data_IF_738119636031
#
_entry.id   IF_738119636031
#
_cell.length_a   1.000
_cell.length_b   1.000
_cell.length_c   1.000
_cell.angle_alpha   90.00
_cell.angle_beta   90.00
_cell.angle_gamma   90.00
#
_symmetry.space_group_name_H-M   'P 1'
#
loop_
_entity.id
_entity.type
_entity.pdbx_description
1 polymer ?
#
# COMPACT_ATOMS: atom_id res chain seq x y z
N UNK A 1 22.62 -15.10 3.93
CA UNK A 1 22.28 -14.48 5.10
C UNK A 1 21.62 -15.80 5.37
N UNK A 2 21.60 -16.71 6.99
CA UNK A 2 20.73 -17.99 7.78
C UNK A 2 19.70 -17.32 8.74
N UNK A 3 19.01 -17.35 8.28
CA UNK A 3 17.46 -17.42 9.24
C UNK A 3 17.57 -18.75 9.74
N UNK A 4 18.09 -18.67 11.23
CA UNK A 4 18.29 -19.90 11.91
C UNK A 4 16.44 -20.10 12.28
N UNK A 5 15.79 -21.24 11.86
CA UNK A 5 14.72 -21.84 11.47
C UNK A 5 14.24 -22.35 13.09
N UNK A 6 15.53 -22.40 14.05
CA UNK A 6 14.97 -23.00 15.21
C UNK A 6 15.36 -22.41 16.13
N UNK A 7 14.86 -20.86 16.04
CA UNK A 7 14.58 -19.94 16.95
C UNK A 7 13.37 -18.62 16.62
N UNK A 8 12.97 -18.46 17.91
CA UNK A 8 11.89 -17.23 17.70
C UNK A 8 12.65 -15.79 16.93
N UNK A 9 12.11 -15.36 15.99
CA UNK A 9 13.11 -14.08 15.86
C UNK A 9 12.30 -12.85 15.35
N UNK A 10 12.30 -11.50 15.67
CA UNK A 10 12.05 -10.34 15.13
C UNK A 10 12.94 -10.17 13.87
N UNK A 11 12.45 -9.87 12.92
CA UNK A 11 12.84 -9.20 11.38
C UNK A 11 12.36 -7.81 11.93
N UNK A 12 13.26 -6.77 11.56
CA UNK A 12 13.30 -5.19 11.66
C UNK A 12 13.66 -4.85 10.53
N UNK A 13 12.93 -3.85 9.52
CA UNK A 13 13.50 -3.62 8.58
C UNK A 13 12.47 -2.17 8.21
N UNK A 14 12.79 -1.23 7.54
CA UNK A 14 12.03 0.08 7.12
C UNK A 14 11.24 -0.68 5.72
N UNK A 15 10.44 0.11 5.49
CA UNK A 15 9.55 -0.07 3.94
C UNK A 15 10.61 -0.30 2.89
N UNK A 16 10.17 -1.58 2.02
CA UNK A 16 10.89 -1.83 1.11
C UNK A 16 12.19 -2.15 1.22
N UNK A 17 12.88 -2.65 2.90
CA UNK A 17 14.28 -3.55 3.19
C UNK A 17 14.01 -5.26 2.80
N UNK A 18 12.66 -5.57 1.70
CA UNK A 18 12.62 -6.90 1.68
C UNK A 18 12.12 -7.71 2.37
N UNK A 19 11.42 -7.65 3.73
CA UNK A 19 10.71 -8.22 4.72
C UNK A 19 9.94 -9.51 4.38
N UNK A 20 8.81 -9.20 3.66
CA UNK A 20 8.52 -10.16 3.29
C UNK A 20 8.46 -10.95 2.11
N UNK A 21 9.41 -10.64 1.65
CA UNK A 21 10.46 -11.72 0.67
C UNK A 21 11.20 -12.54 1.29
N UNK A 22 11.67 -11.78 2.44
CA UNK A 22 12.20 -12.44 3.61
C UNK A 22 11.65 -14.05 4.35
N UNK A 23 10.56 -13.21 4.65
CA UNK A 23 9.25 -14.53 4.94
C UNK A 23 9.45 -15.62 3.91
N UNK A 24 9.01 -15.25 2.84
CA UNK A 24 8.39 -16.29 1.86
C UNK A 24 9.98 -17.07 1.63
N UNK A 25 11.00 -16.57 1.53
CA UNK A 25 12.09 -17.60 1.78
C UNK A 25 12.16 -18.44 3.13
N UNK A 26 12.22 -18.03 3.70
CA UNK A 26 11.77 -18.70 5.65
C UNK A 26 11.03 -19.94 4.62
N UNK A 27 10.06 -19.78 4.44
CA UNK A 27 8.70 -20.91 4.08
C UNK A 27 9.46 -21.44 3.35
N UNK A 28 10.14 -21.31 2.12
CA UNK A 28 10.69 -22.24 1.35
C UNK A 28 11.84 -22.95 1.84
N UNK A 29 12.84 -22.12 2.64
CA UNK A 29 13.45 -22.85 3.69
C UNK A 29 13.41 -23.95 4.75
N UNK A 30 11.87 -23.60 5.20
CA UNK A 30 11.26 -24.99 6.52
C UNK A 30 10.51 -25.87 5.75
N UNK A 31 10.24 -25.63 4.50
CA UNK A 31 9.69 -26.62 3.43
C UNK A 31 10.75 -27.78 2.78
N UNK A 32 12.03 -27.32 2.68
CA UNK A 32 13.15 -27.82 2.45
C UNK A 32 14.20 -28.72 3.36
N UNK A 33 13.55 -28.46 4.72
CA UNK A 33 14.09 -29.16 5.51
C UNK A 33 12.98 -30.07 6.43
N UNK A 34 11.70 -29.93 6.33
CA UNK A 34 10.83 -30.69 6.87
C UNK A 34 9.05 -30.26 5.74
N UNK A 35 9.42 -31.12 5.12
CA UNK A 35 7.82 -30.96 4.30
C UNK A 35 6.82 -30.99 4.93
N UNK A 36 6.30 -31.73 6.18
CA UNK A 36 5.13 -31.54 6.75
C UNK A 36 4.92 -30.78 7.86
N UNK A 37 5.86 -29.77 8.42
CA UNK A 37 5.63 -29.06 8.88
C UNK A 37 4.45 -28.21 8.54
N UNK A 38 3.50 -27.60 9.63
CA UNK A 38 2.08 -26.96 9.75
C UNK A 38 3.26 -25.73 9.59
N UNK A 39 2.91 -24.89 8.77
CA UNK A 39 3.39 -23.60 8.63
C UNK A 39 1.84 -22.97 8.71
N UNK A 40 1.87 -21.51 9.27
CA UNK A 40 0.97 -20.27 9.31
C UNK A 40 1.76 -18.93 8.56
N UNK A 41 0.64 -18.40 7.79
CA UNK A 41 1.76 -17.10 7.42
C UNK A 41 0.54 -16.35 8.01
N UNK A 42 0.72 -15.10 8.90
CA UNK A 42 -0.38 -14.29 9.19
C UNK A 42 -0.45 -12.87 8.91
N UNK A 43 -0.83 -12.68 8.23
CA UNK A 43 -1.18 -11.10 7.74
C UNK A 43 -2.13 -10.00 8.22
N UNK A 44 -1.70 -8.96 7.98
CA UNK A 44 -3.13 -7.68 8.80
C UNK A 44 -4.28 -7.48 7.64
N UNK A 45 -4.31 -7.51 6.50
CA UNK A 45 -5.25 -7.35 5.44
C UNK A 45 -5.83 -8.17 4.58
N UNK A 46 -6.72 -8.99 3.59
CA UNK A 46 -7.24 -9.70 3.17
C UNK A 46 -6.77 -9.30 1.79
N UNK A 47 -5.82 -8.17 1.76
CA UNK A 47 -5.18 -7.95 -0.19
C UNK A 47 -3.80 -8.78 0.26
N UNK A 48 -3.15 -9.00 1.34
CA UNK A 48 -1.98 -9.41 1.53
C UNK A 48 -2.22 -10.90 1.95
N UNK A 49 -3.59 -11.41 2.00
CA UNK A 49 -3.34 -12.79 2.03
C UNK A 49 -3.69 -13.45 0.58
N UNK A 50 -3.95 -12.39 -0.34
CA UNK A 50 -4.13 -12.64 -1.98
C UNK A 50 -2.70 -12.73 -2.36
N UNK A 51 -2.30 -11.66 -2.08
CA UNK A 51 -0.80 -11.58 -2.91
C UNK A 51 0.21 -12.45 -2.17
N UNK A 52 0.13 -13.12 -0.59
CA UNK A 52 1.31 -14.18 -0.40
C UNK A 52 0.87 -15.82 -1.37
N UNK A 53 -0.32 -15.74 -1.35
CA UNK A 53 -0.99 -16.84 -1.57
C UNK A 53 -0.93 -17.06 -3.45
N UNK A 54 -0.60 -15.84 -3.92
CA UNK A 54 -0.39 -15.88 -5.04
C UNK A 54 1.21 -16.42 -5.38
N UNK A 55 2.14 -15.45 -4.76
CA UNK A 55 3.96 -15.70 -4.72
C UNK A 55 3.79 -17.29 -3.78
N UNK A 56 3.04 -17.91 -3.29
CA UNK A 56 3.23 -19.28 -2.99
C UNK A 56 3.23 -20.18 -4.32
N UNK A 57 1.65 -19.86 -4.87
CA UNK A 57 1.62 -21.20 -6.05
C UNK A 57 2.31 -20.68 -6.70
N UNK A 58 3.05 -19.63 -7.29
CA UNK A 58 4.45 -19.39 -8.06
C UNK A 58 5.44 -20.38 -7.85
N UNK A 59 5.87 -20.48 -6.60
CA UNK A 59 6.54 -21.05 -5.70
C UNK A 59 6.47 -23.17 -5.64
N UNK A 60 5.21 -23.34 -5.23
CA UNK A 60 5.09 -24.35 -5.48
C UNK A 60 4.78 -24.67 -4.12
N UNK A 61 4.37 -23.84 -3.42
CA UNK A 61 4.53 -24.02 -1.77
C UNK A 61 2.72 -23.90 -1.29
N UNK A 62 2.27 -24.63 -0.58
CA UNK A 62 1.37 -24.93 0.25
C UNK A 62 1.21 -24.91 1.52
N UNK A 63 0.61 -24.01 2.10
CA UNK A 63 0.91 -23.38 3.61
C UNK A 63 -0.84 -22.47 3.64
N UNK A 64 -0.80 -22.88 5.08
CA UNK A 64 -2.34 -21.82 5.39
C UNK A 64 -1.79 -20.67 5.72
N UNK A 65 -2.57 -19.43 4.89
CA UNK A 65 -2.40 -18.11 4.88
C UNK A 65 -3.90 -17.17 5.44
N UNK A 66 -3.92 -16.77 6.55
CA UNK A 66 -5.13 -16.06 7.19
C UNK A 66 -4.55 -14.35 7.71
N UNK A 67 -5.90 -13.37 8.03
CA UNK A 67 -5.00 -12.25 8.76
C UNK A 67 -5.08 -13.16 10.38
N UNK A 68 -4.69 -12.12 11.03
CA UNK A 68 -4.44 -12.24 12.25
C UNK A 68 -6.35 -12.31 12.92
N UNK A 69 -7.02 -11.83 12.11
CA UNK A 69 -8.82 -12.05 12.88
C UNK A 69 -8.95 -13.37 12.93
N UNK A 70 -8.55 -13.78 11.37
CA UNK A 70 -8.94 -15.23 10.91
C UNK A 70 -8.39 -16.59 11.70
N UNK A 71 -6.80 -16.35 12.04
CA UNK A 71 -6.22 -16.86 13.02
C UNK A 71 -6.65 -17.36 14.80
N UNK A 72 -7.60 -16.31 14.80
CA UNK A 72 -7.83 -15.97 16.63
C UNK A 72 -8.76 -16.87 16.81
N UNK A 73 -9.72 -17.02 15.51
CA UNK A 73 -11.11 -18.07 15.47
C UNK A 73 -10.93 -19.06 15.17
N UNK A 74 -9.96 -19.51 15.01
CA UNK A 74 -9.38 -21.11 14.11
C UNK A 74 -9.01 -21.82 15.32
N UNK A 75 -8.12 -21.78 16.44
CA UNK A 75 -7.96 -22.61 17.35
C UNK A 75 -6.78 -23.20 17.18
N UNK A 76 -6.25 -23.42 15.76
CA UNK A 76 -5.18 -24.00 15.71
C UNK A 76 -3.57 -23.96 15.76
N UNK A 77 -3.08 -25.25 16.40
CA UNK A 77 -1.34 -25.00 16.31
C UNK A 77 -0.38 -25.55 15.37
N UNK A 78 0.58 -24.70 15.46
CA UNK A 78 1.46 -24.78 14.10
C UNK A 78 2.94 -25.06 14.65
N UNK A 79 3.61 -25.65 13.93
CA UNK A 79 5.52 -25.75 13.72
C UNK A 79 5.73 -24.31 13.79
N UNK A 80 5.38 -24.02 13.14
CA UNK A 80 6.00 -22.58 12.75
C UNK A 80 4.55 -21.58 12.08
N UNK A 81 4.90 -20.27 13.05
CA UNK A 81 3.89 -19.12 12.68
C UNK A 81 4.80 -18.12 12.01
N UNK A 82 4.75 -17.51 10.94
CA UNK A 82 4.91 -16.35 10.46
C UNK A 82 4.22 -15.28 10.52
N UNK A 83 4.80 -14.06 10.66
CA UNK A 83 3.52 -12.77 10.90
C UNK A 83 4.54 -11.18 9.95
N UNK A 84 3.60 -11.17 9.42
CA UNK A 84 3.97 -9.86 8.51
C UNK A 84 3.44 -8.22 9.37
N UNK A 85 3.73 -7.11 9.15
CA UNK A 85 3.35 -6.15 9.87
C UNK A 85 3.03 -6.35 11.41
N UNK A 86 3.76 -7.07 12.04
CA UNK A 86 3.67 -7.13 13.58
C UNK A 86 3.07 -6.03 14.53
N UNK A 87 3.68 -4.88 14.33
CA UNK A 87 3.93 -3.79 14.73
C UNK A 87 2.18 -2.89 14.80
N UNK A 88 1.15 -3.85 13.66
CA UNK A 88 0.31 -3.46 13.56
C UNK A 88 -1.06 -4.16 14.85
N UNK A 89 -0.47 -5.08 15.71
CA UNK A 89 -0.85 -6.49 16.18
C UNK A 89 -1.01 -6.13 17.72
N UNK A 90 -1.99 -6.44 18.61
CA UNK A 90 -2.03 -5.98 19.84
C UNK A 90 -1.08 -7.02 20.63
N UNK A 91 -0.76 -7.16 21.76
CA UNK A 91 0.16 -8.00 22.69
C UNK A 91 -0.70 -9.52 22.86
N UNK A 92 -2.00 -9.01 23.02
CA UNK A 92 -2.68 -10.22 23.08
C UNK A 92 -2.61 -10.91 21.66
N UNK A 93 -2.79 -10.46 20.53
CA UNK A 93 -2.70 -11.44 19.57
C UNK A 93 -0.95 -12.18 19.50
N UNK A 94 -0.38 -11.19 19.95
CA UNK A 94 1.06 -11.68 19.81
C UNK A 94 1.45 -13.20 20.59
N UNK A 95 1.06 -12.74 22.34
CA UNK A 95 0.88 -13.79 22.68
C UNK A 95 0.26 -15.24 22.63
N UNK A 96 -1.03 -14.95 21.52
CA UNK A 96 -1.90 -16.04 21.12
C UNK A 96 -1.05 -16.95 20.43
N UNK A 97 -0.11 -16.47 18.93
CA UNK A 97 0.59 -16.69 17.98
C UNK A 97 1.28 -17.48 18.46
N UNK A 98 1.87 -16.81 20.18
CA UNK A 98 3.47 -17.67 20.53
C UNK A 98 3.03 -18.97 20.96
N UNK A 99 1.63 -18.80 22.10
CA UNK A 99 1.22 -19.87 22.65
C UNK A 99 0.59 -21.54 21.50
N UNK A 100 0.52 -20.61 20.18
CA UNK A 100 0.47 -22.10 19.18
C UNK A 100 1.56 -22.14 18.38
N UNK A 101 2.78 -22.12 18.45
CA UNK A 101 3.27 -22.39 17.77
C UNK A 101 4.52 -22.85 18.46
N UNK A 102 5.62 -23.77 18.04
CA UNK A 102 6.55 -24.54 18.36
C UNK A 102 7.62 -23.26 17.75
N UNK A 103 7.83 -22.45 17.21
CA UNK A 103 8.51 -21.28 16.06
C UNK A 103 8.07 -20.40 15.90
N UNK A 104 8.15 -18.94 16.62
CA UNK A 104 7.62 -18.07 15.85
C UNK A 104 8.70 -16.97 15.14
N UNK A 105 8.36 -16.69 14.27
CA UNK A 105 9.06 -15.49 13.11
C UNK A 105 8.11 -13.98 12.76
N UNK A 106 8.29 -13.10 13.32
CA UNK A 106 7.87 -12.19 12.67
C UNK A 106 8.56 -10.75 11.99
N UNK A 107 7.85 -9.86 11.53
CA UNK A 107 8.45 -9.11 10.67
C UNK A 107 7.70 -8.14 10.57
N UNK A 108 8.07 -6.72 10.59
CA UNK A 108 7.91 -5.37 10.84
C UNK A 108 8.74 -4.36 10.57
N UNK A 109 8.14 -3.16 10.64
CA UNK A 109 8.41 -1.65 11.08
C UNK A 109 8.17 -0.96 11.41
N UNK A 110 8.50 -0.49 13.00
CA UNK A 110 7.90 0.25 14.15
C UNK A 110 7.53 1.71 13.49
N UNK A 111 8.11 2.53 12.32
CA UNK A 111 7.94 3.60 12.22
C UNK A 111 6.70 3.37 11.25
N UNK A 112 6.22 2.74 10.88
CA UNK A 112 4.83 2.22 9.80
C UNK A 112 3.72 1.77 10.73
N UNK A 113 3.92 2.01 11.79
CA UNK A 113 2.68 1.72 12.92
C UNK A 113 1.53 2.82 12.55
N UNK A 114 0.42 2.76 11.90
CA UNK A 114 -0.81 3.04 11.23
C UNK A 114 -1.71 2.96 12.49
N UNK A 115 -1.98 2.58 13.21
CA UNK A 115 -3.15 1.87 14.23
C UNK A 115 -2.45 2.09 15.43
N UNK A 116 -3.44 3.15 16.40
CA UNK A 116 -2.95 3.35 17.70
C UNK A 116 -3.63 2.33 18.40
N UNK A 117 -5.32 1.70 17.78
CA UNK A 117 -5.43 0.73 18.43
C UNK A 117 -6.26 -0.26 17.42
N UNK A 118 -6.08 -1.79 17.58
CA UNK A 118 -7.04 -2.50 17.26
C UNK A 118 -8.36 -2.04 16.52
N UNK A 119 -8.67 -1.98 14.96
CA UNK A 119 -10.20 -2.02 14.87
C UNK A 119 -10.99 -3.04 15.22
N UNK A 120 -10.75 -4.01 15.55
CA UNK A 120 -11.83 -5.19 16.33
C UNK A 120 -12.13 -4.85 17.54
N UNK A 121 -11.25 -5.15 18.02
CA UNK A 121 -11.27 -4.80 19.70
C UNK A 121 -10.53 -3.93 20.66
N UNK A 122 -9.82 -2.72 20.23
CA UNK A 122 -10.02 -1.26 20.64
C UNK A 122 -8.80 -1.40 21.53
N UNK A 123 -8.01 -2.82 21.30
CA UNK A 123 -7.22 -2.32 21.85
C UNK A 123 -5.88 -1.92 21.76
N UNK A 124 -5.00 -1.47 22.67
CA UNK A 124 -3.72 -1.09 21.92
C UNK A 124 -2.22 -2.04 21.16
N UNK A 125 -1.98 -1.71 20.11
CA UNK A 125 -1.00 -1.99 19.37
C UNK A 125 0.11 -2.23 20.00
N UNK A 126 1.13 -3.12 19.72
CA UNK A 126 2.15 -3.39 20.31
C UNK A 126 3.23 -2.24 20.37
N UNK A 127 3.91 -2.09 21.04
CA UNK A 127 5.43 -0.89 21.11
C UNK A 127 6.36 -2.08 20.60
N UNK A 128 7.49 -1.26 19.75
CA UNK A 128 8.85 -1.77 18.94
C UNK A 128 9.67 -2.71 20.43
N UNK A 129 9.26 -2.10 21.48
CA UNK A 129 10.13 -2.78 22.69
C UNK A 129 9.29 -4.16 23.48
N UNK A 130 7.97 -4.24 23.27
CA UNK A 130 7.36 -5.02 23.32
C UNK A 130 7.45 -6.40 22.61
N UNK A 131 7.80 -6.19 21.13
CA UNK A 131 7.67 -7.37 20.60
C UNK A 131 8.24 -8.34 20.61
N UNK A 132 10.12 -8.05 20.91
CA UNK A 132 11.00 -9.08 21.27
C UNK A 132 11.06 -10.08 22.82
N UNK A 133 9.91 -9.36 23.44
CA UNK A 133 10.01 -10.01 25.00
C UNK A 133 8.79 -10.51 24.51
N UNK A 134 7.30 -10.30 23.98
CA UNK A 134 6.58 -11.16 23.85
C UNK A 134 6.81 -12.44 23.34
N UNK A 135 7.83 -12.56 21.39
CA UNK A 135 8.08 -13.59 21.21
C UNK A 135 9.18 -14.24 21.64
N UNK A 136 10.10 -13.98 22.93
CA UNK A 136 11.17 -14.46 23.31
C UNK A 136 12.11 -14.71 22.42
N UNK A 137 12.25 -14.26 20.97
CA UNK A 137 12.90 -14.21 20.60
C UNK A 137 14.19 -12.88 20.13
N UNK A 138 15.30 -13.43 19.32
CA UNK A 138 16.14 -12.23 19.01
C UNK A 138 15.81 -11.42 17.91
N UNK A 139 16.19 -9.78 18.09
CA UNK A 139 16.16 -9.24 17.00
C UNK A 139 17.04 -9.39 15.79
N UNK A 140 16.55 -9.45 14.15
CA UNK A 140 17.62 -9.21 13.22
C UNK A 140 17.00 -7.97 12.27
N UNK A 141 18.21 -7.00 12.23
CA UNK A 141 17.35 -6.10 11.12
C UNK A 141 18.03 -5.69 9.83
N UNK A 142 17.02 -5.77 9.26
CA UNK A 142 17.31 -5.39 7.54
C UNK A 142 17.88 -3.74 7.61
N UNK A 143 19.32 -3.96 7.07
CA UNK A 143 19.99 -2.26 6.69
C UNK A 143 19.62 -2.00 5.26
N UNK A 144 19.56 -2.91 4.91
CA UNK A 144 19.23 -1.69 3.08
C UNK A 144 17.82 -2.10 2.70
N UNK A 145 17.18 -0.50 2.06
CA UNK A 145 16.01 -0.21 1.62
C UNK A 145 16.62 -0.38 -0.04
N UNK A 146 15.84 -1.76 -0.59
CA UNK A 146 15.79 -1.90 -1.81
C UNK A 146 14.94 -1.16 -2.55
N UNK A 147 13.64 -0.72 -2.21
CA UNK A 147 12.37 -0.45 -3.18
C UNK A 147 12.20 0.82 -3.13
N UNK A 148 12.68 1.65 -2.26
CA UNK A 148 12.64 3.32 -2.07
C UNK A 148 14.10 3.65 -2.96
N UNK A 149 13.68 4.34 -4.22
CA UNK A 149 14.78 5.75 -4.69
C UNK A 149 15.21 6.68 -3.69
N UNK A 150 15.81 7.49 -3.72
CA UNK A 150 16.64 8.12 -2.97
C UNK A 150 15.97 9.17 -3.21
N UNK A 151 15.13 9.75 -4.00
CA UNK A 151 14.08 11.06 -4.31
C UNK A 151 13.00 10.69 -3.06
N UNK A 152 12.47 9.52 -2.74
CA UNK A 152 11.39 9.38 -2.01
C UNK A 152 11.52 9.10 -0.15
N UNK A 153 13.18 9.01 0.08
CA UNK A 153 14.02 8.52 0.96
C UNK A 153 13.85 10.21 1.40
N UNK A 154 14.27 10.98 0.74
CA UNK A 154 15.28 12.28 0.87
C UNK A 154 13.45 13.38 0.83
N UNK A 155 12.94 12.68 0.47
CA UNK A 155 11.24 13.41 0.60
C UNK A 155 10.57 13.11 1.73
N UNK A 156 10.30 11.93 1.99
CA UNK A 156 10.36 11.47 3.70
C UNK A 156 10.99 11.67 4.57
N UNK A 157 12.46 12.35 4.60
CA UNK A 157 12.81 12.44 5.86
C UNK A 157 12.54 14.18 5.53
N UNK A 158 12.72 14.85 5.01
CA UNK A 158 12.09 16.48 4.98
C UNK A 158 10.65 16.45 5.77
N UNK A 159 9.63 15.37 5.06
CA UNK A 159 8.22 15.44 5.75
C UNK A 159 8.30 14.82 7.23
N UNK A 160 9.07 13.97 7.82
CA UNK A 160 9.07 13.16 8.64
C UNK A 160 10.81 13.40 9.04
N UNK A 161 11.11 14.42 9.78
CA UNK A 161 12.80 14.69 10.02
C UNK A 161 13.14 13.74 11.44
N UNK A 162 12.32 13.54 12.58
CA UNK A 162 12.44 12.67 13.67
C UNK A 162 12.45 10.54 13.25
N UNK A 163 12.19 10.79 12.01
CA UNK A 163 11.94 9.04 11.63
C UNK A 163 13.44 8.70 11.50
N UNK A 164 13.74 7.19 11.86
CA UNK A 164 15.14 6.77 11.82
C UNK A 164 15.36 6.31 10.36
N UNK A 165 15.01 6.57 9.49
CA UNK A 165 15.28 6.01 7.86
C UNK A 165 16.97 6.44 7.64
N UNK A 166 17.28 7.03 8.31
CA UNK A 166 18.61 7.69 8.06
C UNK A 166 19.52 6.74 8.21
N UNK A 167 19.33 5.42 9.24
CA UNK A 167 20.33 4.95 9.57
C UNK A 167 20.69 3.81 8.62
N UNK A 168 19.00 3.70 7.50
CA UNK A 168 19.36 2.50 6.69
C UNK A 168 20.23 2.41 5.06
N UNK A 169 21.09 2.07 5.02
CA UNK A 169 21.80 1.72 3.52
C UNK A 169 20.87 1.58 2.52
N UNK A 170 20.92 2.78 1.52
CA UNK A 170 20.16 2.25 0.37
C UNK A 170 20.51 1.48 -1.00
N UNK A 171 19.78 1.19 -1.57
CA UNK A 171 20.45 0.03 -3.06
C UNK A 171 20.95 1.41 -3.85
N UNK A 172 21.84 1.60 -4.40
CA UNK A 172 22.59 2.17 -5.17
C UNK A 172 22.40 1.73 -6.48
N UNK A 173 21.55 0.61 -6.92
CA UNK A 173 21.77 0.74 -8.27
C UNK A 173 20.33 0.68 -8.74
N UNK A 174 19.57 1.41 -8.02
CA UNK A 174 18.49 1.86 -8.71
C UNK A 174 17.94 3.03 -8.90
N UNK A 175 16.98 3.20 -10.20
CA UNK A 175 17.06 4.33 -10.69
C UNK A 175 15.93 5.30 -9.70
N UNK A 176 16.39 6.47 -10.03
CA UNK A 176 15.80 8.16 -9.29
C UNK A 176 13.74 7.68 -10.04
N UNK A 177 13.03 7.65 -8.53
CA UNK A 177 11.48 7.62 -8.91
C UNK A 177 11.46 9.00 -9.46
N UNK A 178 10.61 10.04 -9.93
CA UNK A 178 10.41 11.22 -10.54
C UNK A 178 9.13 11.47 -9.82
N UNK A 179 9.11 12.63 -8.51
CA UNK A 179 8.33 12.94 -7.81
C UNK A 179 7.40 13.93 -8.28
N UNK A 180 6.22 13.80 -9.11
CA UNK A 180 5.48 15.11 -9.96
C UNK A 180 4.74 15.97 -9.00
N UNK A 181 4.77 17.47 -9.06
CA UNK A 181 3.69 18.06 -8.34
C UNK A 181 2.77 18.30 -9.06
N UNK A 182 1.55 18.05 -9.27
CA UNK A 182 0.14 18.14 -10.34
C UNK A 182 -0.69 19.44 -10.01
N UNK A 183 -0.64 20.42 -10.11
CA UNK A 183 -1.56 21.55 -10.01
C UNK A 183 -2.66 21.44 -10.91
N UNK A 184 -3.88 20.93 -10.50
CA UNK A 184 -5.25 21.20 -11.45
C UNK A 184 -6.41 22.64 -11.27
N UNK A 185 -6.72 22.88 -12.33
CA UNK A 185 -7.71 23.89 -12.12
C UNK A 185 -8.96 23.60 -11.78
N UNK A 186 -9.23 22.63 -11.75
CA UNK A 186 -10.50 21.71 -10.97
C UNK A 186 -10.41 20.46 -10.70
N UNK A 187 -10.90 19.76 -9.67
CA UNK A 187 -10.99 18.33 -9.00
C UNK A 187 -11.28 17.44 -10.22
N UNK A 188 -12.14 18.23 -10.87
CA UNK A 188 -12.87 17.43 -12.41
C UNK A 188 -11.79 17.03 -13.41
N UNK A 189 -10.22 18.23 -13.54
CA UNK A 189 -9.70 17.98 -14.37
C UNK A 189 -8.26 16.80 -14.01
N UNK A 190 -7.91 17.52 -12.26
CA UNK A 190 -7.32 16.65 -11.42
C UNK A 190 -7.19 15.23 -11.67
N UNK A 191 -8.73 14.80 -11.44
CA UNK A 191 -9.39 13.34 -12.07
C UNK A 191 -8.83 12.98 -12.98
N UNK A 192 -9.51 13.77 -14.34
CA UNK A 192 -9.43 13.17 -15.14
C UNK A 192 -7.99 13.05 -16.01
N UNK A 193 -6.49 13.77 -15.43
CA UNK A 193 -5.55 13.43 -15.71
C UNK A 193 -4.85 12.86 -15.37
N UNK A 194 -5.13 12.08 -14.21
CA UNK A 194 -5.17 11.12 -13.14
C UNK A 194 -5.76 9.65 -13.84
N UNK A 195 -6.57 9.32 -14.64
CA UNK A 195 -7.09 8.60 -15.22
C UNK A 195 -6.41 8.27 -16.50
N UNK A 196 -6.09 9.31 -17.12
CA UNK A 196 -5.03 9.31 -18.70
C UNK A 196 -4.02 9.03 -18.41
N UNK A 197 -3.06 9.36 -17.04
CA UNK A 197 -1.77 8.84 -16.80
C UNK A 197 -1.79 7.70 -16.37
N UNK A 198 -2.37 7.21 -15.58
CA UNK A 198 -2.79 5.78 -15.22
C UNK A 198 -3.17 4.84 -15.74
N UNK A 199 -3.79 4.97 -17.11
CA UNK A 199 -4.24 4.31 -18.43
C UNK A 199 -3.06 4.01 -19.48
N UNK A 200 -2.39 5.38 -18.99
CA UNK A 200 -1.68 4.89 -19.91
C UNK A 200 -0.43 4.05 -19.33
N UNK A 201 0.11 4.13 -18.43
CA UNK A 201 0.76 3.35 -17.53
C UNK A 201 0.39 1.90 -17.50
N UNK A 202 -1.01 1.67 -17.34
CA UNK A 202 -1.71 0.35 -17.65
C UNK A 202 -1.57 -0.37 -18.54
N UNK A 203 -1.51 0.22 -19.71
CA UNK A 203 -1.61 0.36 -21.14
C UNK A 203 -0.04 -0.68 -21.55
N UNK A 204 0.95 0.44 -20.93
CA UNK A 204 2.39 -0.20 -20.75
C UNK A 204 2.88 -1.23 -20.16
N UNK A 205 2.25 -1.74 -19.51
CA UNK A 205 2.55 -3.17 -18.58
C UNK A 205 3.06 -2.60 -17.45
N UNK A 206 2.64 -1.58 -16.99
CA UNK A 206 3.44 -1.32 -15.48
C UNK A 206 1.94 -1.19 -14.38
N UNK A 207 1.68 -1.54 -13.28
CA UNK A 207 1.01 -1.28 -12.03
C UNK A 207 1.23 0.09 -11.66
N UNK A 208 -0.27 0.46 -12.06
CA UNK A 208 -0.64 1.79 -11.22
C UNK A 208 -1.83 1.45 -10.54
N UNK A 209 -1.63 2.24 -9.21
CA UNK A 209 -2.50 2.83 -8.11
C UNK A 209 -2.97 4.34 -7.91
N UNK A 210 -4.08 4.55 -7.82
CA UNK A 210 -4.92 5.73 -7.03
C UNK A 210 -5.03 5.27 -5.37
N UNK A 211 -4.03 6.14 -4.62
CA UNK A 211 -4.05 6.09 -3.12
C UNK A 211 -5.00 7.20 -2.84
N UNK A 212 -6.05 6.86 -1.97
CA UNK A 212 -7.13 7.77 -1.75
C UNK A 212 -6.95 7.96 0.13
N UNK A 213 -7.23 9.25 0.63
CA UNK A 213 -7.05 9.60 1.83
C UNK A 213 -7.75 8.44 2.75
N UNK A 214 -9.04 8.56 2.18
CA UNK A 214 -10.26 8.11 2.96
C UNK A 214 -11.50 7.55 2.06
N UNK A 215 -12.08 6.26 2.52
CA UNK A 215 -13.15 5.44 1.80
C UNK A 215 -14.05 6.99 1.14
N UNK A 216 -14.37 7.85 2.19
CA UNK A 216 -15.08 8.60 1.83
C UNK A 216 -15.25 9.26 0.13
N UNK A 217 -14.13 9.60 -0.04
CA UNK A 217 -13.47 10.03 -1.22
C UNK A 217 -13.47 9.31 -2.78
N UNK A 218 -13.54 7.83 -2.27
CA UNK A 218 -13.49 7.05 -3.33
C UNK A 218 -14.61 7.20 -4.01
N UNK A 219 -15.77 7.22 -4.03
CA UNK A 219 -17.04 7.18 -4.94
C UNK A 219 -17.06 8.43 -5.22
N UNK A 220 -16.12 9.95 -4.99
CA UNK A 220 -16.34 11.32 -5.33
C UNK A 220 -15.48 10.73 -6.74
N UNK A 221 -14.10 10.36 -6.28
CA UNK A 221 -12.85 10.11 -7.70
C UNK A 221 -13.86 9.20 -8.30
N UNK A 222 -14.24 8.42 -7.97
CA UNK A 222 -14.99 6.78 -9.72
C UNK A 222 -15.73 8.11 -9.99
N UNK A 223 -17.18 8.76 -9.53
CA UNK A 223 -17.67 9.13 -10.41
C UNK A 223 -17.21 10.44 -11.25
N UNK A 224 -16.34 11.15 -10.67
CA UNK A 224 -15.34 12.22 -11.60
C UNK A 224 -14.92 11.41 -12.66
N UNK A 225 -14.34 10.02 -12.56
CA UNK A 225 -13.47 9.12 -13.69
C UNK A 225 -14.03 8.75 -14.20
N UNK A 226 -15.48 8.15 -14.14
CA UNK A 226 -16.50 7.94 -15.08
C UNK A 226 -17.40 9.55 -16.18
N UNK A 227 -17.21 10.47 -15.15
CA UNK A 227 -17.47 11.49 -15.99
C UNK A 227 -16.65 11.90 -17.21
N UNK A 228 -15.13 11.90 -16.50
CA UNK A 228 -13.82 12.18 -17.74
C UNK A 228 -13.85 11.34 -19.10
N UNK A 229 -14.67 10.34 -18.95
CA UNK A 229 -14.99 9.29 -19.88
C UNK A 229 -16.43 9.05 -20.85
N UNK A 230 -17.12 10.45 -20.33
CA UNK A 230 -18.29 10.37 -21.04
C UNK A 230 -19.47 9.14 -20.11
N UNK A 231 -18.97 8.95 -19.56
CA UNK A 231 -20.17 8.06 -18.86
C UNK A 231 -21.05 8.59 -17.75
N UNK A 232 -22.01 7.80 -17.77
CA UNK A 232 -23.19 8.33 -16.48
C UNK A 232 -22.16 8.51 -14.80
N UNK A 233 -22.47 8.62 -13.87
CA UNK A 233 -21.87 8.75 -12.26
C UNK A 233 -22.20 7.44 -11.93
N UNK A 234 -21.59 7.04 -11.44
CA UNK A 234 -22.37 5.46 -10.53
C UNK A 234 -23.61 5.39 -9.56
N UNK A 235 -24.61 4.96 -9.73
CA UNK A 235 -26.02 5.62 -8.82
C UNK A 235 -25.54 4.12 -7.73
N UNK A 236 -24.97 5.01 -6.54
CA UNK A 236 -24.56 4.47 -5.79
C UNK A 236 -25.52 3.65 -4.92
N UNK A 237 -25.35 2.18 -4.29
CA UNK A 237 -26.14 1.15 -4.45
C UNK A 237 -25.61 0.96 -2.71
N UNK A 238 -26.57 0.52 -1.90
CA UNK A 238 -26.10 -0.37 -0.87
C UNK A 238 -26.54 -1.59 -0.84
N UNK A 239 -25.30 -2.45 0.39
CA UNK A 239 -25.73 -3.69 0.47
C UNK A 239 -26.36 -4.09 1.52
N UNK A 240 -26.62 -5.45 1.82
CA UNK A 240 -27.62 -5.46 2.79
C UNK A 240 -27.98 -5.36 4.36
N UNK A 241 -26.74 -4.49 4.53
CA UNK A 241 -26.49 -4.14 6.08
C UNK A 241 -25.96 -2.67 5.83
N UNK A 242 -26.65 -1.92 4.77
CA UNK A 242 -26.85 -0.50 4.46
C UNK A 242 -25.46 0.62 4.39
N UNK A 243 -24.41 -0.23 3.83
CA UNK A 243 -23.15 0.17 3.48
C UNK A 243 -23.08 0.10 2.27
N UNK A 244 -22.41 0.61 1.97
CA UNK A 244 -21.88 1.09 0.15
C UNK A 244 -21.46 -0.22 -0.27
N UNK A 245 -21.90 -1.01 -1.65
CA UNK A 245 -21.97 -1.55 -2.06
C UNK A 245 -20.63 -1.56 -2.99
N UNK A 246 -19.14 -1.77 -2.63
CA UNK A 246 -18.01 -1.85 -3.99
C UNK A 246 -18.25 -2.41 -4.75
N UNK A 247 -18.53 -3.69 -4.20
CA UNK A 247 -18.60 -4.93 -5.42
C UNK A 247 -19.58 -4.37 -6.72
N UNK A 248 -20.53 -4.03 -6.30
CA UNK A 248 -21.73 -3.14 -7.41
C UNK A 248 -21.04 -2.27 -8.33
N UNK A 249 -20.46 -0.93 -6.98
CA UNK A 249 -19.38 -0.07 -8.05
C UNK A 249 -18.55 -0.53 -9.15
N UNK A 250 -17.67 -1.92 -8.58
CA UNK A 250 -16.49 -2.50 -9.54
C UNK A 250 -17.57 -2.96 -10.73
N UNK A 251 -18.69 -3.57 -10.76
CA UNK A 251 -19.21 -4.60 -11.99
C UNK A 251 -19.56 -3.28 -12.71
N UNK A 252 -20.20 -2.31 -12.07
CA UNK A 252 -20.55 -0.89 -12.74
C UNK A 252 -19.21 -0.19 -13.58
N UNK A 253 -17.94 -0.30 -12.89
CA UNK A 253 -17.29 0.42 -14.26
C UNK A 253 -16.53 -0.45 -15.06
N UNK A 254 -16.38 -1.80 -14.76
CA UNK A 254 -16.28 -2.99 -15.71
C UNK A 254 -17.39 -3.07 -16.70
N UNK A 255 -18.66 -2.96 -16.55
CA UNK A 255 -19.24 -2.47 -17.69
C UNK A 255 -19.79 -1.45 -18.36
N UNK A 256 -19.04 -0.44 -17.95
CA UNK A 256 -18.45 0.58 -18.40
C UNK A 256 -17.38 0.65 -18.68
N UNK A 257 -16.59 -0.21 -19.33
CA UNK A 257 -15.64 -0.35 -19.76
C UNK A 257 -14.16 0.71 -19.12
N UNK A 258 -14.49 0.91 -18.11
CA UNK A 258 -13.15 1.41 -17.29
C UNK A 258 -12.32 0.73 -16.51
N UNK A 259 -11.03 0.83 -16.84
CA UNK A 259 -9.78 0.22 -16.70
C UNK A 259 -9.93 0.49 -14.97
N UNK A 260 -10.54 0.80 -14.14
CA UNK A 260 -10.47 1.51 -12.70
C UNK A 260 -11.16 0.06 -11.71
N UNK A 261 -10.63 -0.32 -10.57
CA UNK A 261 -11.11 -1.28 -9.75
C UNK A 261 -10.61 -0.84 -8.68
N UNK A 262 -11.84 -0.87 -6.92
CA UNK A 262 -11.46 -0.89 -6.33
C UNK A 262 -10.84 -1.80 -5.61
N UNK A 263 -9.78 -1.62 -4.74
CA UNK A 263 -9.11 -3.12 -3.76
C UNK A 263 -9.52 -2.71 -2.31
N UNK A 264 -10.30 -3.31 -1.54
CA UNK A 264 -10.40 -3.04 -0.04
C UNK A 264 -11.43 -3.32 0.47
N UNK A 265 -11.42 -3.87 2.06
CA UNK A 265 -12.33 -4.88 2.97
C UNK A 265 -13.03 -5.52 2.32
N UNK A 266 -12.47 -6.15 1.49
CA UNK A 266 -12.62 -7.75 1.15
C UNK A 266 -13.24 -7.21 -0.36
N UNK A 267 -13.56 -6.63 -0.96
CA UNK A 267 -13.85 -5.66 -2.23
C UNK A 267 -12.33 -5.76 -3.50
N UNK A 268 -12.88 -6.30 -4.47
CA UNK A 268 -11.76 -6.73 -5.47
C UNK A 268 -10.53 -7.31 -5.34
N UNK A 269 -9.64 -8.01 -6.27
CA UNK A 269 -8.63 -8.46 -6.22
C UNK A 269 -7.63 -7.31 -6.73
N UNK A 270 -6.37 -7.72 -6.24
CA UNK A 270 -4.86 -7.13 -6.98
C UNK A 270 -4.45 -8.57 -7.26
N UNK A 271 -4.33 -8.23 -9.19
CA UNK A 271 -3.39 -8.89 -9.90
C UNK A 271 -2.57 -8.28 -10.42
N UNK A 272 -1.08 -8.37 -10.41
CA UNK A 272 -0.27 -7.09 -11.53
C UNK A 272 -0.78 -7.69 -12.64
N UNK A 273 -1.05 -8.74 -13.05
CA UNK A 273 -1.60 -9.50 -14.32
C UNK A 273 -2.85 -8.71 -15.26
N UNK A 274 -3.41 -7.99 -14.11
CA UNK A 274 -4.97 -7.67 -14.64
C UNK A 274 -4.92 -6.40 -15.64
N UNK A 275 -4.05 -5.50 -15.82
CA UNK A 275 -3.73 -4.46 -16.43
C UNK A 275 -4.97 -3.36 -15.89
N UNK A 276 -5.20 -3.01 -15.09
CA UNK A 276 -6.31 -2.21 -14.20
C UNK A 276 -5.58 -1.45 -12.92
N UNK A 277 -6.37 0.02 -13.37
CA UNK A 277 -5.91 1.13 -12.50
C UNK A 277 -6.60 0.02 -10.59
N UNK A 278 -5.61 0.61 -9.98
CA UNK A 278 -6.33 0.42 -8.62
C UNK A 278 -6.41 0.98 -7.73
N UNK A 279 -7.55 1.39 -6.91
CA UNK A 279 -8.31 2.26 -6.58
C UNK A 279 -8.56 1.82 -5.01
N UNK A 280 -7.64 2.41 -3.99
CA UNK A 280 -7.54 2.29 -2.29
C UNK A 280 -7.13 3.13 -1.70
N UNK A 281 -7.31 3.17 -0.65
CA UNK A 281 -7.22 3.93 0.68
C UNK A 281 -5.60 3.81 1.18
N UNK A 282 -5.10 4.71 1.36
CA UNK A 282 -4.09 4.36 2.14
C UNK A 282 -3.66 3.94 2.84
N UNK A 283 -4.75 3.16 4.27
CA UNK A 283 -4.59 2.15 4.77
C UNK A 283 -4.48 0.78 3.95
N UNK A 284 -5.20 0.39 3.09
CA UNK A 284 -5.54 -0.52 2.19
C UNK A 284 -4.13 -0.83 1.31
N UNK A 285 -3.58 0.29 1.18
CA UNK A 285 -2.14 0.11 0.43
C UNK A 285 -1.24 -0.45 0.89
N UNK A 286 -1.43 -0.45 2.78
CA UNK A 286 0.04 -1.07 3.01
C UNK A 286 0.23 -2.25 2.77
N UNK A 287 1.80 -2.51 2.62
CA UNK A 287 2.21 -3.87 2.26
C UNK A 287 2.46 -4.53 0.85
N UNK A 288 1.72 -3.23 0.38
CA UNK A 288 1.62 -3.44 -1.51
C UNK A 288 2.78 -2.03 -1.75
N UNK A 289 3.10 -2.58 -3.44
CA UNK A 289 3.36 -1.81 -3.99
C UNK A 289 3.25 -1.88 -5.32
N UNK A 290 3.59 -0.61 -6.57
CA UNK A 290 3.17 -0.49 -7.68
C UNK A 290 4.11 0.41 -8.34
N UNK A 291 4.10 0.41 -9.42
CA UNK A 291 5.31 0.61 -10.46
C UNK A 291 4.52 2.17 -10.36
N UNK A 292 4.18 3.04 -10.70
CA UNK A 292 3.30 4.12 -10.52
C UNK A 292 2.12 4.26 -9.14
N UNK A 293 2.10 5.33 -9.08
CA UNK A 293 1.46 5.98 -7.86
C UNK A 293 0.80 7.18 -7.67
N UNK A 294 -0.47 7.86 -7.48
CA UNK A 294 -1.08 8.50 -8.10
C UNK A 294 -1.88 9.16 -6.54
N UNK A 295 -1.93 10.37 -6.09
CA UNK A 295 -2.06 10.36 -4.71
C UNK A 295 -3.13 12.39 -5.09
N UNK A 296 -4.13 12.07 -5.26
CA UNK A 296 -5.17 13.06 -5.75
C UNK A 296 -5.61 13.90 -4.09
N UNK A 297 -5.87 14.65 -4.46
CA UNK A 297 -6.75 15.56 -3.67
C UNK A 297 -5.76 16.30 -2.07
N UNK A 298 -4.28 16.18 -2.79
CA UNK A 298 -3.59 16.96 -1.71
C UNK A 298 -3.49 18.14 -1.58
N UNK A 299 -4.98 18.77 -1.26
CA UNK A 299 -5.18 20.20 -0.86
C UNK A 299 -5.10 20.77 0.19
N UNK A 300 -5.84 21.66 0.80
CA UNK A 300 -5.75 22.21 2.06
C UNK A 300 -7.22 21.43 2.86
N UNK A 301 -7.50 20.99 2.04
CA UNK A 301 -8.73 20.24 3.03
C UNK A 301 -8.53 18.35 3.05
N UNK A 302 -7.08 18.12 2.38
CA UNK A 302 -7.31 16.66 2.91
C UNK A 302 -7.32 16.50 4.15
N UNK A 303 -8.21 15.47 4.04
CA UNK A 303 -8.75 14.77 5.66
C UNK A 303 -7.75 13.18 5.86
N UNK A 304 -7.08 13.08 6.61
CA UNK A 304 -6.49 11.18 6.03
C UNK A 304 -7.06 10.95 8.01
N UNK A 305 -6.83 11.32 9.36
CA UNK A 305 -6.92 10.96 9.89
C UNK A 305 -7.13 11.84 11.52
N UNK A 306 -7.75 11.54 12.18
CA UNK A 306 -7.93 12.94 13.48
C UNK A 306 -6.85 12.62 13.92
N UNK A 307 -5.85 12.05 14.06
CA UNK A 307 -4.52 11.83 15.26
C UNK A 307 -3.66 12.52 14.20
N UNK A 308 -2.77 13.57 13.60
CA UNK A 308 -1.84 14.36 12.95
C UNK A 308 -0.77 13.70 12.68
N UNK A 309 -0.35 12.30 13.85
CA UNK A 309 0.76 12.02 13.70
C UNK A 309 0.77 10.24 12.76
N UNK A 310 -0.90 10.01 13.24
CA UNK A 310 -1.08 8.49 12.33
C UNK A 310 -1.20 9.23 10.57
N UNK A 311 -2.13 10.07 10.64
CA UNK A 311 -2.13 11.27 9.53
C UNK A 311 -0.88 11.27 8.44
N UNK A 312 0.12 11.87 9.23
CA UNK A 312 1.35 11.75 8.84
C UNK A 312 2.24 10.41 7.87
N UNK A 313 1.77 9.44 9.25
CA UNK A 313 2.60 8.25 9.13
C UNK A 313 1.82 7.63 7.59
N UNK A 314 0.36 7.83 7.65
CA UNK A 314 -0.20 7.19 6.63
C UNK A 314 -0.10 8.14 5.11
N UNK A 315 0.20 9.26 5.29
CA UNK A 315 0.39 9.73 3.61
C UNK A 315 1.73 9.26 3.23
N UNK A 316 2.67 9.56 4.48
CA UNK A 316 4.00 9.01 4.29
C UNK A 316 4.28 7.05 3.73
N UNK A 317 3.83 6.40 4.14
CA UNK A 317 2.58 5.23 3.59
C UNK A 317 1.88 4.90 2.00
N UNK A 318 1.48 6.07 1.49
CA UNK A 318 1.05 6.44 0.35
C UNK A 318 2.60 6.69 -0.54
N UNK A 319 3.65 7.44 -0.04
CA UNK A 319 4.29 7.94 -1.22
C UNK A 319 5.09 6.38 -1.28
N UNK A 320 5.63 5.75 -0.45
CA UNK A 320 6.12 4.86 -0.50
C UNK A 320 6.15 3.59 -0.73
N UNK A 321 4.85 3.53 -1.65
CA UNK A 321 4.28 2.79 -2.52
C UNK A 321 4.69 2.54 -3.56
N UNK A 322 5.36 3.41 -4.15
CA UNK A 322 5.83 4.21 -5.38
C UNK A 322 7.32 3.03 -5.97
N UNK A 323 7.40 2.47 -7.27
CA UNK A 323 8.58 2.21 -7.39
C UNK A 323 9.04 2.96 -8.33
N UNK A 324 8.43 3.64 -8.90
CA UNK A 324 8.62 4.20 -10.15
C UNK A 324 8.96 5.31 -10.32
N UNK A 325 7.55 6.17 -10.81
CA UNK A 325 6.65 7.47 -10.78
C UNK A 325 5.80 7.44 -9.66
N UNK A 326 6.06 8.69 -8.91
CA UNK A 326 4.86 9.56 -8.06
C UNK A 326 4.26 10.52 -8.30
N UNK A 327 3.20 10.64 -8.13
CA UNK A 327 2.12 11.68 -8.71
C UNK A 327 1.57 12.14 -7.79
N UNK A 328 1.80 13.66 -7.14
CA UNK A 328 1.20 14.01 -6.11
C UNK A 328 0.03 15.42 -6.92
N UNK A 329 -1.35 14.92 -6.62
CA UNK A 329 -2.27 16.54 -7.30
C UNK A 329 -3.02 16.92 -6.24
N UNK A 330 -3.29 18.11 -6.71
CA UNK A 330 -4.43 18.95 -5.58
C UNK A 330 -5.22 20.18 -6.55
N UNK A 331 -5.96 20.27 -6.55
CA UNK A 331 -6.75 21.82 -6.99
C UNK A 331 -6.63 23.16 -6.07
N UNK A 332 -6.61 24.21 -6.25
CA UNK A 332 -6.42 24.95 -5.27
C UNK A 332 -5.62 25.15 -4.39
N UNK A 333 -5.20 25.38 -2.83
CA UNK A 333 -4.78 25.46 -2.01
C UNK A 333 -4.26 24.22 -2.00
N UNK A 334 -2.77 24.23 -2.05
CA UNK A 334 -1.88 22.59 -1.59
C UNK A 334 -2.09 22.24 -0.28
N UNK A 335 -2.01 21.24 0.17
CA UNK A 335 -2.06 20.92 1.51
C UNK A 335 -0.34 21.61 2.05
N UNK A 336 -0.13 21.92 3.28
CA UNK A 336 0.95 21.46 4.27
C UNK A 336 1.87 20.99 4.16
N UNK A 337 1.53 20.00 4.15
CA UNK A 337 2.41 18.29 3.76
C UNK A 337 3.76 18.30 2.81
N UNK A 338 3.13 19.22 1.47
CA UNK A 338 3.67 18.96 0.62
C UNK A 338 5.40 19.83 1.15
N UNK A 339 4.77 21.20 1.63
CA UNK A 339 6.11 22.20 2.33
C UNK A 339 7.24 21.66 2.16
N UNK A 340 7.77 20.56 2.96
CA UNK A 340 8.81 19.77 3.23
C UNK A 340 9.12 19.69 2.20
N UNK A 341 8.78 19.13 1.30
CA UNK A 341 9.65 18.46 -0.14
C UNK A 341 8.89 19.28 -1.87
N UNK A 342 8.29 20.07 -1.52
CA UNK A 342 7.90 20.66 -2.86
C UNK A 342 8.92 21.20 -3.99
N UNK A 343 10.17 21.69 -2.81
CA UNK A 343 11.02 22.24 -3.61
C UNK A 343 11.88 21.01 -4.50
N UNK A 344 11.62 19.33 -4.18
CA UNK A 344 12.49 18.61 -4.58
C UNK A 344 11.63 17.87 -6.07
N UNK A 345 10.23 18.33 -6.72
CA UNK A 345 9.42 17.93 -6.79
C UNK A 345 9.31 18.41 -8.35
N UNK A 346 9.45 17.60 -9.32
CA UNK A 346 9.17 18.56 -10.88
C UNK A 346 7.33 18.64 -10.60
N UNK A 347 7.14 20.27 -11.09
CA UNK A 347 6.22 20.45 -11.01
C UNK A 347 5.30 20.72 -12.06
N UNK A 348 4.42 20.23 -12.47
CA UNK A 348 3.21 19.86 -13.41
C UNK A 348 1.96 20.96 -13.43
N UNK A 349 2.00 21.75 -14.38
CA UNK A 349 0.98 22.74 -14.39
C UNK A 349 -0.44 21.76 -15.67
N UNK A 350 -1.40 21.52 -14.99
CA UNK A 350 -2.18 20.35 -15.64
C UNK A 350 -3.02 21.38 -16.59
N UNK A 351 -3.70 22.45 -16.18
CA UNK A 351 -4.55 23.42 -17.17
C UNK A 351 -3.28 24.07 -18.22
N UNK A 352 -2.39 24.19 -18.50
CA UNK A 352 -1.30 24.64 -19.69
C UNK A 352 -0.85 23.29 -20.34
N UNK A 353 -1.06 22.56 -19.68
CA UNK A 353 -0.78 20.78 -20.23
C UNK A 353 -1.91 20.50 -21.46
N UNK A 354 -3.18 20.56 -20.97
CA UNK A 354 -4.38 20.64 -21.93
C UNK A 354 -4.26 22.02 -22.73
N UNK A 355 -3.96 22.59 -22.60
CA UNK A 355 -3.93 23.79 -23.70
C UNK A 355 -3.27 23.63 -24.89
N UNK A 356 -1.57 22.79 -24.83
CA UNK A 356 -0.74 22.49 -25.88
C UNK A 356 -1.37 21.07 -26.05
N UNK A 357 -1.95 19.79 -25.50
CA UNK A 357 -2.43 19.03 -26.88
C UNK A 357 -3.60 19.05 -27.58
N UNK A 358 -4.27 19.96 -26.82
CA UNK A 358 -5.50 20.79 -28.07
C UNK A 358 -4.98 21.82 -29.06
N UNK A 359 -3.99 22.49 -29.21
CA UNK A 359 -3.30 23.31 -29.95
C UNK A 359 -2.25 22.65 -31.04
N UNK A 360 -1.94 21.32 -30.80
CA UNK A 360 -1.62 20.44 -32.17
C UNK A 360 -2.00 19.52 -32.88
N UNK A 361 -3.54 19.78 -32.82
CA UNK A 361 -4.83 19.61 -34.15
C UNK A 361 -4.34 20.32 -35.30
N UNK A 362 -3.16 20.31 -36.01
CA UNK A 362 -3.02 20.47 -37.12
C UNK A 362 -4.70 20.55 -38.18
N UNK A 363 -4.46 21.05 -38.75
CA UNK A 363 -5.66 21.67 -39.62
C UNK A 363 -5.25 20.92 -40.63
N UNK A 364 -5.85 20.12 -41.44
CA UNK A 364 -5.23 18.88 -42.26
C UNK A 364 -5.49 19.56 -43.49
N UNK A 365 -6.33 20.94 -43.74
CA UNK A 365 -6.13 21.38 -44.93
C UNK A 365 -5.15 22.87 -45.16
N UNK A 366 -4.07 22.70 -45.42
CA UNK A 366 -2.89 23.74 -45.42
C UNK A 366 -3.60 24.67 -46.91
N UNK A 367 -3.83 25.46 -46.77
CA UNK A 367 -4.19 27.01 -47.31
C UNK A 367 -3.70 28.13 -46.72
#
# INVERSE_FOLDING_TARGET
MWILTEESIWIKGFAGSGKSVLLVYTVKKIRSRSSHSRIMLIVFTKSLVEMFKAAFKELGLNIDIDTYYGFMKSGNHYDYILCDEVQDLTPRVISEMNSRCSHIIVAGDSNQSIYESDPQWHEATVSASEIGRLIHGDAFELGVIHRLSRSIIDAVQRFLPRMTIFSAKRDMTKSDTQIRLCEAPSEQQEVSYIIENATKAVNQGYTAAVLIPTQRKIVDFVNKALVSQGKSPWPATTNKWGKLDFGAMNRYLQSNGIKLQYVGNGYGQFSESDHRIILMTFHSAKGLDFDQVFIPFANSRMYISPNESIAKTLFMVAMTRCREDLYISYYGYPSDYLDAFKSNCSHIDIGSASVKSAGNARNPWGF
#
